data_IF_917841583812
#
_entry.id   IF_917841583812
#
_cell.length_a   1.000
_cell.length_b   1.000
_cell.length_c   1.000
_cell.angle_alpha   90.00
_cell.angle_beta   90.00
_cell.angle_gamma   90.00
#
_symmetry.space_group_name_H-M   'P 1'
#
loop_
_entity.id
_entity.type
_entity.pdbx_description
1 polymer ?
#
# COMPACT_ATOMS: atom_id res chain seq x y z
N UNK A 1 1.64 -41.25 -32.23
CA UNK A 1 0.47 -39.59 -31.91
C UNK A 1 0.40 -39.18 -30.66
N UNK A 2 0.55 -40.17 -29.48
CA UNK A 2 0.37 -39.77 -27.90
C UNK A 2 1.53 -39.44 -27.39
N UNK A 3 2.49 -39.86 -27.98
CA UNK A 3 4.37 -39.75 -27.45
C UNK A 3 4.42 -38.35 -28.19
N UNK A 4 4.24 -37.89 -28.87
CA UNK A 4 4.52 -36.42 -29.68
C UNK A 4 3.60 -35.25 -28.90
N UNK A 5 2.57 -35.93 -28.39
CA UNK A 5 2.02 -34.65 -27.38
C UNK A 5 2.41 -34.76 -26.06
N UNK A 6 2.94 -35.81 -25.65
CA UNK A 6 3.54 -35.64 -24.20
C UNK A 6 4.79 -35.03 -24.12
N UNK A 7 5.68 -35.41 -25.14
CA UNK A 7 7.12 -34.77 -25.43
C UNK A 7 6.95 -33.21 -25.44
N UNK A 8 5.49 -32.67 -25.60
CA UNK A 8 5.57 -31.15 -26.09
C UNK A 8 4.57 -30.36 -25.17
N UNK A 9 4.39 -31.25 -24.13
CA UNK A 9 3.55 -31.06 -22.85
C UNK A 9 4.52 -30.74 -22.14
N UNK A 10 5.98 -31.89 -21.71
CA UNK A 10 6.52 -31.95 -21.16
C UNK A 10 7.94 -30.62 -21.27
N UNK A 11 7.89 -30.49 -22.84
CA UNK A 11 9.10 -29.14 -23.36
C UNK A 11 8.03 -28.04 -22.81
N UNK A 12 6.72 -27.83 -22.96
CA UNK A 12 5.92 -26.52 -22.51
C UNK A 12 6.22 -26.61 -21.06
N UNK A 13 6.22 -27.20 -20.45
CA UNK A 13 6.46 -27.05 -18.84
C UNK A 13 7.89 -27.03 -19.03
N UNK A 14 8.53 -27.27 -19.37
CA UNK A 14 10.02 -26.65 -19.04
C UNK A 14 10.63 -25.47 -19.28
N UNK A 15 9.45 -24.70 -20.23
CA UNK A 15 10.12 -23.17 -20.31
C UNK A 15 9.44 -22.12 -19.87
N UNK A 16 8.22 -22.51 -18.98
CA UNK A 16 7.50 -21.68 -18.76
C UNK A 16 7.17 -21.98 -16.84
N UNK A 17 7.54 -21.34 -16.12
CA UNK A 17 7.18 -21.11 -14.60
C UNK A 17 5.84 -21.68 -14.29
N UNK A 18 4.95 -20.71 -14.86
CA UNK A 18 3.84 -20.41 -15.03
C UNK A 18 2.71 -20.96 -16.50
N UNK A 19 1.92 -21.39 -16.46
CA UNK A 19 1.10 -21.77 -17.35
C UNK A 19 0.57 -20.53 -18.20
N UNK A 20 0.05 -20.71 -19.16
CA UNK A 20 0.10 -19.49 -20.39
C UNK A 20 -1.39 -18.69 -19.89
N UNK A 21 -2.03 -19.51 -19.29
CA UNK A 21 -3.67 -18.82 -19.10
C UNK A 21 -3.33 -18.48 -17.10
N UNK A 22 -2.51 -18.29 -16.78
CA UNK A 22 -2.22 -17.72 -15.04
C UNK A 22 -1.23 -16.76 -15.77
N UNK A 23 -1.78 -15.24 -15.91
CA UNK A 23 -0.68 -14.21 -16.22
C UNK A 23 -0.51 -13.92 -14.55
N UNK A 24 0.81 -13.75 -14.30
CA UNK A 24 1.43 -13.31 -12.85
C UNK A 24 1.23 -11.60 -12.63
N UNK A 25 0.48 -11.27 -11.57
CA UNK A 25 0.37 -10.07 -11.18
C UNK A 25 1.48 -8.98 -11.27
N UNK A 26 1.15 -7.95 -11.91
CA UNK A 26 2.59 -6.94 -11.97
C UNK A 26 2.63 -6.16 -11.36
N UNK A 27 4.01 -5.52 -10.54
CA UNK A 27 4.27 -4.15 -9.51
C UNK A 27 3.43 -2.98 -9.89
N UNK A 28 3.35 -2.96 -11.20
CA UNK A 28 3.19 -1.27 -11.85
C UNK A 28 1.74 -1.20 -12.09
N UNK A 29 1.00 -2.68 -11.79
CA UNK A 29 -0.87 -1.98 -12.18
C UNK A 29 -1.25 -2.31 -11.09
N UNK A 30 -1.16 -0.95 -10.70
CA UNK A 30 -1.85 -0.40 -9.09
C UNK A 30 -2.44 0.59 -9.24
N UNK A 31 -3.56 1.12 -8.48
CA UNK A 31 -4.46 3.08 -8.28
C UNK A 31 -4.34 2.82 -6.60
N UNK A 32 -4.14 3.78 -6.28
CA UNK A 32 -4.73 4.55 -5.02
C UNK A 32 -5.44 5.41 -4.78
N UNK A 33 -6.31 5.09 -4.64
CA UNK A 33 -7.36 5.77 -4.32
C UNK A 33 -7.84 6.45 -2.91
N UNK A 34 -7.69 8.19 -3.15
CA UNK A 34 -8.13 8.72 -1.45
C UNK A 34 -9.26 9.59 -1.89
N UNK A 35 -10.30 9.81 -0.84
CA UNK A 35 -10.93 10.62 -0.83
C UNK A 35 -10.61 11.93 -1.13
N UNK A 36 -11.92 12.12 -1.69
CA UNK A 36 -12.02 13.58 -2.77
C UNK A 36 -12.27 14.86 -2.00
N UNK A 37 -12.23 14.78 -0.64
CA UNK A 37 -11.55 15.93 0.75
C UNK A 37 -10.50 15.94 0.76
N UNK A 38 -9.33 14.68 0.30
CA UNK A 38 -7.81 15.38 0.46
C UNK A 38 -7.31 15.94 -1.00
N UNK A 39 -8.37 15.83 -2.30
CA UNK A 39 -7.68 16.20 -3.08
C UNK A 39 -6.44 15.74 -3.68
N UNK A 40 -5.69 14.30 -3.15
CA UNK A 40 -5.06 13.93 -4.13
C UNK A 40 -5.28 12.96 -5.00
N UNK A 41 -4.55 13.18 -5.93
CA UNK A 41 -4.76 12.59 -7.52
C UNK A 41 -4.36 11.38 -7.21
N UNK A 42 -4.71 10.00 -7.92
CA UNK A 42 -4.60 8.84 -8.14
C UNK A 42 -3.20 8.48 -8.75
N UNK A 43 -2.99 9.13 -9.99
CA UNK A 43 -2.34 9.00 -11.20
C UNK A 43 -0.62 9.91 -10.41
N UNK A 44 -0.47 10.67 -8.91
CA UNK A 44 0.33 11.08 -8.20
C UNK A 44 1.59 9.97 -7.58
N UNK A 45 0.67 8.75 -7.57
CA UNK A 45 1.20 7.82 -6.74
C UNK A 45 2.26 7.06 -7.47
N UNK A 46 3.24 7.18 -7.02
CA UNK A 46 4.50 6.54 -7.67
C UNK A 46 4.46 4.74 -7.22
N UNK A 47 5.05 4.85 -5.69
CA UNK A 47 4.30 3.79 -4.78
C UNK A 47 3.50 3.20 -3.95
N UNK A 48 2.84 2.49 -3.85
CA UNK A 48 2.60 2.42 -2.16
C UNK A 48 2.85 0.67 -2.03
N UNK A 49 2.81 0.68 -0.42
CA UNK A 49 2.80 -0.80 0.31
C UNK A 49 1.98 -1.64 0.33
N UNK A 50 1.43 -2.83 0.16
CA UNK A 50 0.23 -3.59 0.29
C UNK A 50 0.21 -3.79 2.14
N UNK A 51 -0.73 -3.91 2.23
CA UNK A 51 -1.66 -4.37 3.71
C UNK A 51 -0.54 -5.17 4.40
N UNK A 52 -0.07 -5.18 5.69
CA UNK A 52 0.67 -6.54 6.28
C UNK A 52 0.02 -6.58 7.34
N UNK A 53 -0.56 -7.89 7.75
CA UNK A 53 -0.65 -8.23 9.19
C UNK A 53 0.31 -9.00 10.10
N UNK A 54 0.11 -8.76 11.35
CA UNK A 54 1.28 -8.89 12.39
C UNK A 54 0.25 -10.17 13.17
N UNK A 55 0.29 -11.13 13.81
CA UNK A 55 -0.82 -11.60 14.61
C UNK A 55 0.31 -12.20 16.03
N UNK A 56 0.03 -11.61 16.83
CA UNK A 56 0.70 -12.04 18.18
C UNK A 56 0.52 -13.06 18.46
N UNK A 57 1.37 -14.25 19.30
CA UNK A 57 1.84 -15.40 19.67
C UNK A 57 2.13 -15.50 20.99
N UNK A 58 1.23 -16.10 21.66
CA UNK A 58 1.08 -16.14 23.30
C UNK A 58 1.38 -17.74 23.31
N UNK A 59 2.52 -17.38 24.30
CA UNK A 59 2.91 -19.14 25.04
C UNK A 59 2.51 -19.52 25.91
N UNK A 60 1.53 -20.69 25.86
CA UNK A 60 1.18 -21.11 27.63
C UNK A 60 2.45 -22.73 27.73
N UNK A 61 3.37 -22.34 28.88
CA UNK A 61 4.02 -23.20 29.33
C UNK A 61 3.44 -24.42 29.81
N UNK A 62 4.23 -25.67 29.86
CA UNK A 62 3.26 -27.19 30.48
C UNK A 62 4.89 -27.81 30.57
N UNK A 63 5.06 -28.08 32.12
CA UNK A 63 6.06 -28.88 32.32
C UNK A 63 7.54 -28.29 31.28
N UNK A 64 7.99 -29.06 30.60
CA UNK A 64 9.17 -29.21 29.64
C UNK A 64 9.23 -28.90 28.19
N UNK A 65 7.16 -28.91 28.03
CA UNK A 65 7.20 -27.98 26.73
C UNK A 65 5.75 -27.01 26.40
N UNK A 66 5.85 -26.11 25.70
CA UNK A 66 4.64 -25.32 25.34
C UNK A 66 3.73 -25.40 24.48
N UNK A 67 2.85 -24.89 24.41
CA UNK A 67 1.62 -25.01 23.50
C UNK A 67 1.54 -23.10 23.15
N UNK A 68 1.03 -22.95 21.92
CA UNK A 68 0.89 -21.64 21.48
C UNK A 68 -0.71 -21.80 21.21
N UNK A 69 -1.06 -20.44 21.69
CA UNK A 69 -2.63 -19.46 20.94
C UNK A 69 -2.08 -18.63 20.15
N UNK A 70 -2.86 -18.01 19.33
CA UNK A 70 -2.46 -16.70 18.51
C UNK A 70 -3.31 -15.78 19.81
N UNK A 71 -2.48 -14.70 19.67
CA UNK A 71 -2.60 -12.99 20.24
C UNK A 71 -3.25 -11.96 19.44
N UNK A 72 -3.31 -10.42 19.70
CA UNK A 72 -3.66 -9.82 19.20
C UNK A 72 -3.38 -9.68 17.86
N UNK A 73 -4.05 -9.43 16.94
CA UNK A 73 -3.38 -8.91 15.72
C UNK A 73 -3.44 -7.57 15.49
N UNK A 74 -2.23 -6.56 14.77
CA UNK A 74 -2.35 -5.67 13.93
C UNK A 74 -1.64 -5.45 12.83
N UNK A 75 -2.16 -4.45 12.57
CA UNK A 75 -1.91 -3.77 10.66
C UNK A 75 -0.46 -3.72 10.97
N UNK A 76 0.34 -3.82 10.39
CA UNK A 76 1.59 -3.12 9.64
C UNK A 76 1.33 -1.74 8.88
N UNK A 77 2.31 -0.74 9.13
CA UNK A 77 2.44 0.36 8.30
C UNK A 77 2.72 0.33 6.90
N UNK A 78 2.32 1.26 6.24
CA UNK A 78 1.81 1.29 4.54
C UNK A 78 2.71 2.75 4.44
N UNK A 79 4.17 2.10 3.26
CA UNK A 79 4.62 3.34 3.06
C UNK A 79 3.96 4.15 1.54
N UNK A 80 3.84 5.35 1.21
CA UNK A 80 2.93 5.49 0.08
C UNK A 80 4.16 6.89 -0.55
N UNK A 81 4.80 7.02 -2.25
CA UNK A 81 5.47 7.72 -2.45
C UNK A 81 4.67 8.45 -3.62
N UNK A 82 4.62 9.94 -3.49
CA UNK A 82 3.84 11.04 -4.57
C UNK A 82 4.94 11.41 -5.51
N UNK A 83 4.72 11.58 -6.62
CA UNK A 83 5.38 12.41 -7.68
C UNK A 83 4.76 13.86 -6.89
N UNK A 84 5.66 15.14 -6.74
CA UNK A 84 5.12 16.50 -6.51
C UNK A 84 5.58 16.73 -8.02
N UNK A 85 4.25 17.62 -8.01
CA UNK A 85 3.54 18.33 -9.44
C UNK A 85 3.51 20.20 -9.07
N UNK A 86 3.69 21.33 -9.94
CA UNK A 86 3.80 22.56 -9.73
C UNK A 86 2.26 22.97 -9.58
N UNK A 87 1.60 21.77 -10.06
CA UNK A 87 -0.30 21.89 -9.58
C UNK A 87 -0.63 20.52 -10.29
N UNK A 88 -1.56 20.18 -9.37
CA UNK A 88 -1.89 20.87 -7.80
C UNK A 88 -0.77 20.06 -7.27
N UNK A 89 0.28 20.67 -6.05
CA UNK A 89 0.82 20.23 -5.19
C UNK A 89 0.78 19.00 -4.59
N UNK A 90 1.66 17.96 -4.42
CA UNK A 90 1.32 16.83 -3.87
C UNK A 90 1.84 16.69 -2.30
N UNK A 91 3.10 17.91 -2.24
CA UNK A 91 3.76 18.26 -0.82
C UNK A 91 2.51 18.96 -0.15
N UNK A 92 1.93 20.39 -1.16
CA UNK A 92 0.48 20.95 -0.06
C UNK A 92 -0.53 19.92 0.88
N UNK A 93 -1.01 18.81 -0.47
CA UNK A 93 -1.71 18.28 -0.03
C UNK A 93 -1.79 17.09 0.93
N UNK A 94 -0.43 16.99 1.30
CA UNK A 94 -0.13 15.98 2.58
C UNK A 94 -0.03 17.11 3.53
N UNK A 95 0.70 18.08 3.36
CA UNK A 95 0.73 19.20 4.38
C UNK A 95 -0.82 19.26 4.75
N UNK A 96 -1.77 19.62 4.11
CA UNK A 96 -3.17 19.96 4.55
C UNK A 96 -3.41 18.61 5.55
N UNK A 97 -3.25 17.52 4.75
CA UNK A 97 -3.90 16.48 6.02
C UNK A 97 -3.42 16.00 7.29
N UNK A 98 -1.85 16.48 7.08
CA UNK A 98 -0.95 16.69 8.61
C UNK A 98 -1.00 17.69 9.44
N UNK A 99 -2.23 18.48 8.81
CA UNK A 99 -2.84 19.97 9.57
C UNK A 99 -3.81 19.22 10.09
N UNK A 100 -4.41 18.23 9.61
CA UNK A 100 -5.85 17.79 10.59
C UNK A 100 -5.55 16.85 11.80
N UNK A 101 -4.22 16.37 11.60
CA UNK A 101 -3.23 15.68 12.65
C UNK A 101 -2.83 16.60 13.59
N UNK A 102 -1.80 17.59 13.40
CA UNK A 102 -0.91 19.01 14.17
C UNK A 102 -0.94 19.84 13.00
N UNK A 103 -1.75 21.08 14.00
CA UNK A 103 -1.15 22.45 13.39
C UNK A 103 0.16 23.23 13.84
N UNK A 104 1.09 22.84 13.09
CA UNK A 104 2.96 23.48 13.56
C UNK A 104 2.81 25.00 13.80
N UNK A 105 1.83 26.16 13.61
CA UNK A 105 1.36 26.98 13.75
C UNK A 105 1.36 27.69 15.49
N UNK A 106 -0.13 26.49 15.73
CA UNK A 106 -0.63 26.68 17.02
C UNK A 106 -0.59 25.55 17.94
N UNK A 107 0.41 24.58 17.78
CA UNK A 107 0.37 23.39 18.14
C UNK A 107 -0.87 22.76 18.83
N UNK A 108 -1.89 23.03 18.22
CA UNK A 108 -2.93 22.54 18.48
C UNK A 108 -3.23 20.76 17.47
N UNK A 109 -3.93 19.92 18.51
CA UNK A 109 -4.19 18.57 18.00
C UNK A 109 -5.25 18.38 17.74
N UNK A 110 -5.79 17.43 16.09
CA UNK A 110 -7.41 17.42 15.70
C UNK A 110 -7.79 16.37 16.70
N UNK A 111 -8.67 16.17 16.35
CA UNK A 111 -9.51 15.08 16.77
C UNK A 111 -9.79 13.90 15.43
N UNK A 112 -9.83 12.33 15.69
CA UNK A 112 -9.52 11.17 15.46
C UNK A 112 -10.26 10.97 14.24
N UNK A 113 -11.71 11.91 14.15
CA UNK A 113 -12.70 11.59 13.40
C UNK A 113 -12.53 13.25 12.22
N UNK A 114 -11.39 13.78 12.45
CA UNK A 114 -11.07 15.09 11.37
C UNK A 114 -9.71 13.89 10.59
N UNK A 115 -8.77 13.48 10.83
CA UNK A 115 -7.92 13.28 10.03
C UNK A 115 -7.67 11.65 9.83
N UNK A 116 -8.75 10.49 10.14
CA UNK A 116 -8.65 9.24 9.73
C UNK A 116 -9.36 9.22 8.79
N UNK A 117 -8.85 9.00 7.67
CA UNK A 117 -9.10 8.47 6.32
C UNK A 117 -9.27 7.12 5.98
N UNK A 118 -10.23 6.83 4.87
CA UNK A 118 -10.41 5.32 4.25
C UNK A 118 -9.71 5.65 3.02
N UNK A 119 -9.19 5.42 2.77
CA UNK A 119 -8.18 4.65 1.29
C UNK A 119 -8.93 3.56 0.63
N UNK A 120 -8.51 3.53 -0.84
CA UNK A 120 -8.83 2.19 -1.02
C UNK A 120 -7.60 1.78 -2.49
N UNK A 121 -7.00 0.60 -2.12
CA UNK A 121 -5.97 0.05 -2.89
C UNK A 121 -6.38 -0.90 -3.66
N UNK A 122 -6.30 -0.87 -5.65
CA UNK A 122 -6.43 -1.55 -6.65
C UNK A 122 -4.98 -2.12 -6.90
N UNK A 123 -5.14 -3.54 -7.37
CA UNK A 123 -4.47 -4.01 -8.21
C UNK A 123 -5.24 -4.43 -9.70
N UNK A 124 -4.86 -3.97 -10.62
CA UNK A 124 -5.19 -3.74 -11.88
C UNK A 124 -4.55 -4.87 -13.15
N UNK A 125 -5.60 -5.91 -13.80
CA UNK A 125 -5.24 -6.21 -15.05
C UNK A 125 -4.52 -5.29 -15.54
N UNK A 126 -4.48 -6.14 -17.39
CA UNK A 126 -3.41 -6.19 -17.93
C UNK A 126 -4.89 -4.50 -19.09
N UNK A 127 -6.15 -4.80 -18.37
CA UNK A 127 -6.95 -3.85 -19.44
C UNK A 127 -7.82 -2.82 -18.46
N UNK A 128 -6.68 -3.02 -17.21
CA UNK A 128 -7.33 -1.98 -16.48
C UNK A 128 -7.96 -1.97 -15.28
N UNK A 129 -8.57 -3.56 -15.07
CA UNK A 129 -9.97 -3.87 -14.76
C UNK A 129 -9.15 -4.06 -12.86
N UNK A 130 -10.28 -3.79 -11.58
CA UNK A 130 -9.39 -3.95 -10.84
C UNK A 130 -9.70 -5.73 -10.45
N UNK A 131 -8.54 -6.17 -10.52
CA UNK A 131 -8.70 -7.91 -9.38
C UNK A 131 -8.36 -8.03 -8.49
N UNK A 132 -8.44 -7.32 -7.61
CA UNK A 132 -7.81 -7.22 -6.32
C UNK A 132 -8.11 -5.62 -5.40
N UNK A 133 -9.34 -5.63 -4.61
CA UNK A 133 -9.47 -4.46 -4.16
C UNK A 133 -9.61 -4.61 -2.52
N UNK A 134 -8.44 -3.88 -2.09
CA UNK A 134 -8.25 -3.57 -0.41
C UNK A 134 -9.12 -1.96 0.12
N UNK A 135 -9.64 -2.32 0.99
CA UNK A 135 -10.04 -1.35 1.99
C UNK A 135 -9.23 -1.02 2.86
N UNK A 136 -8.61 0.18 2.77
CA UNK A 136 -7.88 0.65 4.18
C UNK A 136 -8.29 1.65 4.88
N UNK A 137 -9.03 0.99 6.58
CA UNK A 137 -9.91 2.04 6.58
C UNK A 137 -9.20 2.39 7.96
N UNK A 138 -9.60 3.60 8.54
CA UNK A 138 -9.62 4.59 9.72
C UNK A 138 -7.36 4.91 9.49
N UNK A 139 -7.08 5.14 8.33
CA UNK A 139 -5.48 5.69 7.65
C UNK A 139 -5.56 6.92 8.43
N UNK A 140 -3.93 6.76 9.24
CA UNK A 140 -3.81 8.22 9.31
C UNK A 140 -2.06 8.11 8.99
N UNK A 141 -1.41 9.23 9.39
CA UNK A 141 -0.10 9.88 9.09
C UNK A 141 0.43 9.50 10.08
N UNK A 142 1.49 8.96 9.76
CA UNK A 142 2.57 9.02 11.48
C UNK A 142 3.91 9.59 10.82
N UNK A 143 4.13 9.61 9.64
CA UNK A 143 5.60 10.13 8.93
C UNK A 143 4.87 10.75 7.95
N UNK A 144 5.55 11.74 7.27
CA UNK A 144 5.54 12.60 6.14
C UNK A 144 7.04 12.83 6.27
N UNK A 145 7.90 13.12 4.99
CA UNK A 145 9.30 13.24 4.42
C UNK A 145 8.87 13.82 2.91
N UNK A 146 9.42 15.01 3.00
CA UNK A 146 9.64 15.77 1.26
C UNK A 146 10.97 15.41 1.04
N UNK A 147 11.13 15.64 -0.16
CA UNK A 147 12.97 15.42 -0.61
C UNK A 147 13.49 17.08 -0.52
N UNK A 148 14.50 17.00 -0.65
CA UNK A 148 15.49 17.89 -0.71
C UNK A 148 15.68 18.47 -2.16
N UNK A 149 16.30 19.96 -2.11
CA UNK A 149 16.50 20.97 -3.29
C UNK A 149 18.01 20.45 -2.92
N UNK A 150 18.24 20.38 -4.67
CA UNK A 150 20.16 20.36 -5.36
C UNK A 150 19.84 21.03 -6.55
N UNK A 151 20.73 22.24 -6.58
CA UNK A 151 20.80 22.73 -7.60
C UNK A 151 22.12 22.52 -8.79
N UNK A 152 22.62 21.16 -8.40
CA UNK A 152 23.26 19.97 -9.16
C UNK A 152 22.45 19.44 -9.44
N UNK A 153 21.07 19.11 -9.14
CA UNK A 153 20.52 17.45 -9.90
C UNK A 153 19.02 18.25 -10.40
N UNK A 154 18.90 17.34 -11.75
CA UNK A 154 17.55 17.29 -12.28
C UNK A 154 16.88 15.87 -12.14
N UNK A 155 16.64 15.53 -10.80
CA UNK A 155 16.00 14.85 -10.20
C UNK A 155 14.31 14.94 -10.26
N UNK A 156 13.53 14.55 -10.26
CA UNK A 156 12.00 14.84 -9.49
C UNK A 156 12.19 14.98 -8.26
N UNK A 157 11.05 15.71 -7.32
CA UNK A 157 10.95 15.75 -6.40
C UNK A 157 10.08 15.13 -5.99
N UNK A 158 9.96 14.28 -4.73
CA UNK A 158 8.73 13.58 -4.23
C UNK A 158 8.25 13.84 -2.89
N UNK A 159 7.38 13.46 -2.84
CA UNK A 159 6.30 14.02 -1.08
C UNK A 159 6.27 12.28 -0.50
N UNK A 160 6.75 11.31 0.48
CA UNK A 160 6.96 10.06 0.94
C UNK A 160 5.67 10.64 2.32
N UNK A 161 4.81 9.37 2.47
CA UNK A 161 4.10 9.65 3.65
C UNK A 161 4.04 8.01 4.24
N UNK A 162 4.01 7.51 5.29
CA UNK A 162 3.79 6.46 6.20
C UNK A 162 2.97 6.45 7.04
N UNK A 163 1.67 5.54 6.60
CA UNK A 163 0.38 5.72 6.76
C UNK A 163 -0.16 4.52 8.02
N UNK A 164 -0.33 4.33 8.80
CA UNK A 164 -1.01 3.57 9.62
C UNK A 164 -2.60 3.10 9.89
N UNK A 165 -2.95 2.40 9.07
CA UNK A 165 -4.45 1.84 9.00
C UNK A 165 -4.66 0.88 10.77
N UNK A 166 -5.76 1.04 10.81
CA UNK A 166 -6.84 1.09 11.89
C UNK A 166 -7.16 -1.04 11.39
N UNK A 167 -8.04 -0.88 9.97
CA UNK A 167 -8.45 -2.23 9.65
C UNK A 167 -7.87 -1.63 8.45
N UNK A 168 -7.60 -3.49 7.42
CA UNK A 168 -7.71 -3.53 6.12
C UNK A 168 -8.04 -4.57 5.83
N UNK A 169 -9.32 -4.68 4.95
CA UNK A 169 -10.20 -5.50 4.50
C UNK A 169 -10.18 -5.69 2.76
N UNK A 170 -9.63 -6.94 2.30
CA UNK A 170 -9.95 -7.44 1.37
C UNK A 170 -10.79 -7.76 0.47
N UNK A 171 -11.75 -7.43 -0.19
CA UNK A 171 -13.19 -7.06 -0.89
C UNK A 171 -13.20 -8.19 -2.23
N UNK A 172 -12.15 -8.51 -2.87
CA UNK A 172 -12.09 -9.18 -4.14
C UNK A 172 -10.61 -9.30 -4.32
#
# INVERSE_FOLDING_TARGET
MLIFKIKRLIMAIMYRTVPIEQEPKKKHRFELQFPTELGIESYLVQTSGKPKIEIGNVEIPYMNTSSFVSGRYKWGTIDIKFLDVIGPSSTQKVMEWVRLHAESATGRMGYAVGYNKNLDLFALDPTGIAIESWQLLGCQIISASFDDYDYGSDELIYASITIQPDRCILVA
#
